data_IF_270130071226
#
_entry.id   IF_270130071226
#
_cell.length_a   1.000
_cell.length_b   1.000
_cell.length_c   1.000
_cell.angle_alpha   90.00
_cell.angle_beta   90.00
_cell.angle_gamma   90.00
#
_symmetry.space_group_name_H-M   'P 1'
#
loop_
_entity.id
_entity.type
_entity.pdbx_description
1 polymer ?
2 non-polymer ?
3 non-polymer ?
4 water ?
#
# COMPACT_ATOMS: atom_id res chain seq x y z
N UNK A 1 -18.22 -20.11 -2.47
CA UNK A 1 -17.48 -19.07 -3.20
C UNK A 1 -16.59 -18.22 -2.33
N UNK A 2 -15.60 -17.53 -2.93
CA UNK A 2 -14.79 -16.57 -2.15
C UNK A 2 -15.59 -15.28 -2.17
N UNK A 3 -16.03 -14.85 -0.99
CA UNK A 3 -16.91 -13.69 -0.82
C UNK A 3 -16.16 -12.37 -0.66
N UNK A 4 -16.83 -11.27 -0.99
CA UNK A 4 -16.31 -9.91 -0.77
C UNK A 4 -16.26 -9.68 0.74
N UNK A 5 -15.33 -8.84 1.20
CA UNK A 5 -15.20 -8.49 2.61
C UNK A 5 -15.27 -7.00 2.90
N UNK A 6 -15.86 -6.69 4.05
CA UNK A 6 -15.91 -5.35 4.60
C UNK A 6 -15.53 -5.45 6.07
N UNK A 7 -15.60 -4.34 6.77
CA UNK A 7 -15.35 -4.31 8.20
C UNK A 7 -16.60 -4.72 8.95
N UNK A 8 -16.43 -5.40 10.09
CA UNK A 8 -17.54 -5.82 10.94
C UNK A 8 -17.95 -4.64 11.85
N UNK A 9 -16.96 -3.88 12.32
CA UNK A 9 -17.15 -2.71 13.19
C UNK A 9 -16.32 -1.55 12.71
N UNK A 10 -16.69 -0.33 13.13
CA UNK A 10 -15.94 0.86 12.79
C UNK A 10 -14.58 0.88 13.57
N UNK A 11 -13.52 1.40 12.91
CA UNK A 11 -12.17 1.59 13.46
C UNK A 11 -11.94 3.09 13.58
N UNK A 12 -11.40 3.56 14.72
CA UNK A 12 -11.08 4.97 14.93
C UNK A 12 -9.64 5.09 15.38
N UNK A 13 -8.89 5.99 14.74
CA UNK A 13 -7.49 6.22 15.11
C UNK A 13 -7.13 7.69 14.96
N UNK A 14 -6.14 8.13 15.74
CA UNK A 14 -5.64 9.51 15.67
C UNK A 14 -4.14 9.41 15.45
N UNK A 15 -3.62 10.28 14.60
CA UNK A 15 -2.20 10.32 14.32
C UNK A 15 -1.78 11.62 13.69
N UNK A 16 -0.64 11.59 12.99
CA UNK A 16 -0.08 12.75 12.29
C UNK A 16 0.34 12.34 10.88
N UNK A 17 0.24 13.28 9.95
CA UNK A 17 0.67 13.03 8.58
C UNK A 17 2.19 13.05 8.50
N UNK A 18 2.79 12.08 7.81
CA UNK A 18 4.25 12.03 7.65
C UNK A 18 4.76 13.30 6.96
N UNK A 19 4.14 13.67 5.84
CA UNK A 19 4.62 14.83 5.07
C UNK A 19 4.16 16.15 5.59
N UNK A 20 2.90 16.26 6.01
CA UNK A 20 2.36 17.54 6.48
C UNK A 20 2.62 17.81 7.97
N UNK A 21 2.76 16.75 8.77
CA UNK A 21 2.93 16.86 10.21
C UNK A 21 1.61 17.23 10.89
N UNK A 22 0.51 17.26 10.12
CA UNK A 22 -0.82 17.64 10.63
C UNK A 22 -1.48 16.53 11.44
N UNK A 23 -2.19 16.87 12.52
CA UNK A 23 -2.97 15.94 13.34
C UNK A 23 -4.20 15.50 12.50
N UNK A 24 -4.45 14.20 12.47
CA UNK A 24 -5.54 13.66 11.66
C UNK A 24 -6.27 12.56 12.42
N UNK A 25 -7.61 12.61 12.31
CA UNK A 25 -8.55 11.64 12.86
C UNK A 25 -9.00 10.80 11.69
N UNK A 26 -8.88 9.50 11.85
CA UNK A 26 -9.19 8.48 10.85
C UNK A 26 -10.33 7.60 11.36
N UNK A 27 -11.29 7.30 10.48
CA UNK A 27 -12.42 6.44 10.80
C UNK A 27 -12.63 5.50 9.63
N UNK A 28 -12.57 4.19 9.88
CA UNK A 28 -12.78 3.20 8.83
C UNK A 28 -14.19 2.68 9.05
N UNK A 29 -15.01 2.67 7.98
CA UNK A 29 -16.39 2.23 8.12
C UNK A 29 -16.75 1.12 7.11
N UNK A 30 -17.67 0.20 7.48
CA UNK A 30 -18.15 -0.80 6.50
C UNK A 30 -18.76 -0.11 5.27
N UNK A 31 -18.76 -0.81 4.13
CA UNK A 31 -19.34 -0.29 2.90
C UNK A 31 -20.05 -1.41 2.15
N UNK A 32 -21.05 -1.06 1.31
CA UNK A 32 -21.75 -2.10 0.54
C UNK A 32 -20.89 -2.85 -0.47
N UNK A 33 -21.42 -3.96 -1.01
CA UNK A 33 -20.77 -4.76 -2.05
C UNK A 33 -20.44 -3.87 -3.27
N UNK A 34 -19.28 -4.09 -3.90
CA UNK A 34 -18.79 -3.37 -5.09
C UNK A 34 -18.53 -1.86 -4.86
N UNK A 35 -18.40 -1.40 -3.60
CA UNK A 35 -18.06 0.01 -3.31
C UNK A 35 -16.59 0.27 -3.62
N UNK A 36 -15.75 -0.70 -3.26
CA UNK A 36 -14.30 -0.58 -3.30
C UNK A 36 -13.88 0.23 -2.09
N UNK A 37 -12.64 0.72 -2.09
CA UNK A 37 -12.15 1.56 -0.98
C UNK A 37 -12.32 3.03 -1.37
N UNK A 38 -13.04 3.82 -0.54
CA UNK A 38 -13.30 5.24 -0.85
C UNK A 38 -12.82 6.14 0.27
N UNK A 39 -11.93 7.12 -0.05
CA UNK A 39 -11.43 8.09 0.95
C UNK A 39 -12.37 9.29 1.02
N UNK A 40 -12.72 9.72 2.23
CA UNK A 40 -13.68 10.80 2.48
C UNK A 40 -13.05 11.91 3.33
N UNK A 41 -12.95 13.12 2.78
CA UNK A 41 -12.40 14.28 3.52
C UNK A 41 -13.56 14.91 4.27
N UNK A 42 -13.77 14.48 5.52
CA UNK A 42 -14.89 14.93 6.35
C UNK A 42 -14.69 16.32 6.98
N UNK A 43 -13.48 16.90 6.85
CA UNK A 43 -13.20 18.26 7.32
C UNK A 43 -13.76 19.30 6.32
N UNK A 44 -14.10 18.86 5.11
CA UNK A 44 -14.62 19.73 4.06
C UNK A 44 -16.13 19.71 3.98
N UNK A 45 -16.74 20.85 3.59
CA UNK A 45 -18.18 20.97 3.45
C UNK A 45 -18.53 21.53 2.06
N UNK A 46 -19.09 20.71 1.15
CA UNK A 46 -19.47 19.29 1.32
C UNK A 46 -18.26 18.36 1.42
N UNK A 47 -18.47 17.16 2.00
CA UNK A 47 -17.43 16.13 2.13
C UNK A 47 -16.99 15.73 0.72
N UNK A 48 -15.68 15.60 0.48
CA UNK A 48 -15.12 15.22 -0.80
C UNK A 48 -14.71 13.76 -0.73
N UNK A 49 -15.26 12.94 -1.62
CA UNK A 49 -15.00 11.51 -1.66
C UNK A 49 -14.15 11.15 -2.88
N UNK A 50 -13.04 10.42 -2.65
CA UNK A 50 -12.12 9.99 -3.70
C UNK A 50 -11.92 8.46 -3.69
N UNK A 51 -12.48 7.72 -4.69
CA UNK A 51 -12.23 6.28 -4.75
C UNK A 51 -10.73 6.00 -4.87
N UNK A 52 -10.24 5.01 -4.14
CA UNK A 52 -8.83 4.60 -4.14
C UNK A 52 -8.60 3.80 -5.43
N UNK A 53 -8.48 4.52 -6.55
CA UNK A 53 -8.30 3.92 -7.88
C UNK A 53 -7.14 4.58 -8.62
N UNK A 54 -6.48 3.82 -9.49
CA UNK A 54 -5.32 4.30 -10.27
C UNK A 54 -5.57 5.62 -10.99
N UNK A 55 -6.76 5.78 -11.58
CA UNK A 55 -7.16 7.00 -12.31
C UNK A 55 -7.19 8.28 -11.43
N UNK A 56 -7.26 8.12 -10.09
CA UNK A 56 -7.32 9.23 -9.16
C UNK A 56 -5.97 9.61 -8.55
N UNK A 57 -4.89 8.93 -8.96
CA UNK A 57 -3.55 9.27 -8.46
C UNK A 57 -3.08 10.57 -9.18
N UNK A 58 -2.76 11.60 -8.42
CA UNK A 58 -2.36 12.88 -9.00
C UNK A 58 -0.93 13.31 -8.72
N UNK A 59 -0.31 12.75 -7.70
CA UNK A 59 1.07 13.04 -7.32
C UNK A 59 1.71 11.74 -6.82
N UNK A 60 3.01 11.54 -7.13
CA UNK A 60 3.77 10.33 -6.70
C UNK A 60 5.20 10.67 -6.18
N UNK A 61 5.34 11.82 -5.50
CA UNK A 61 6.62 12.28 -4.94
C UNK A 61 6.71 11.91 -3.46
N UNK A 62 7.53 10.93 -3.11
CA UNK A 62 7.71 10.46 -1.74
C UNK A 62 6.42 9.92 -1.08
N UNK A 63 5.35 9.63 -1.85
CA UNK A 63 4.09 9.01 -1.38
C UNK A 63 3.16 8.88 -2.57
N UNK A 64 2.04 8.17 -2.39
CA UNK A 64 0.98 8.09 -3.41
C UNK A 64 -0.12 9.06 -2.94
N UNK A 65 -0.48 10.02 -3.81
CA UNK A 65 -1.50 11.01 -3.47
C UNK A 65 -2.70 10.88 -4.41
N UNK A 66 -3.89 10.78 -3.84
CA UNK A 66 -5.16 10.77 -4.59
C UNK A 66 -5.59 12.22 -4.71
N UNK A 67 -6.12 12.60 -5.87
CA UNK A 67 -6.51 13.99 -6.13
C UNK A 67 -7.86 14.06 -6.83
N UNK A 68 -8.67 15.05 -6.47
CA UNK A 68 -9.96 15.38 -7.10
C UNK A 68 -10.01 16.90 -7.09
N UNK A 69 -9.76 17.50 -8.25
CA UNK A 69 -9.69 18.96 -8.38
C UNK A 69 -8.54 19.50 -7.57
N UNK A 70 -8.83 20.36 -6.60
CA UNK A 70 -7.79 20.92 -5.72
C UNK A 70 -7.72 20.20 -4.36
N UNK A 71 -8.48 19.09 -4.21
CA UNK A 71 -8.56 18.29 -2.97
C UNK A 71 -7.63 17.07 -3.08
N UNK A 72 -6.79 16.86 -2.06
CA UNK A 72 -5.87 15.73 -2.02
C UNK A 72 -6.11 14.81 -0.80
N UNK A 73 -5.72 13.53 -0.96
CA UNK A 73 -5.61 12.54 0.11
C UNK A 73 -4.20 11.93 -0.07
N UNK A 74 -3.27 12.33 0.81
CA UNK A 74 -1.87 11.94 0.69
C UNK A 74 -1.51 10.72 1.49
N UNK A 75 -0.47 10.00 1.04
CA UNK A 75 0.16 8.86 1.70
C UNK A 75 -0.86 7.72 1.97
N UNK A 76 -1.52 7.26 0.93
CA UNK A 76 -2.51 6.18 1.05
C UNK A 76 -1.92 4.78 1.08
N UNK A 77 -0.66 4.63 0.62
CA UNK A 77 -0.06 3.32 0.37
C UNK A 77 0.02 2.38 1.57
N UNK A 78 0.32 2.87 2.79
CA UNK A 78 0.45 1.94 3.91
C UNK A 78 -0.89 1.39 4.38
N UNK A 79 -1.92 2.25 4.42
CA UNK A 79 -3.27 1.80 4.82
C UNK A 79 -3.82 0.86 3.72
N UNK A 80 -3.59 1.21 2.43
CA UNK A 80 -4.06 0.35 1.33
C UNK A 80 -3.39 -1.00 1.36
N UNK A 81 -2.09 -1.06 1.78
CA UNK A 81 -1.35 -2.31 1.90
C UNK A 81 -2.02 -3.20 2.96
N UNK A 82 -2.46 -2.59 4.08
CA UNK A 82 -3.13 -3.32 5.16
C UNK A 82 -4.46 -3.88 4.66
N UNK A 83 -5.23 -3.04 3.93
CA UNK A 83 -6.53 -3.38 3.34
C UNK A 83 -6.38 -4.57 2.38
N UNK A 84 -5.36 -4.49 1.50
CA UNK A 84 -5.03 -5.52 0.52
C UNK A 84 -4.62 -6.82 1.22
N UNK A 85 -3.72 -6.73 2.19
CA UNK A 85 -3.20 -7.88 2.93
C UNK A 85 -4.27 -8.64 3.67
N UNK A 86 -5.34 -7.95 4.10
CA UNK A 86 -6.45 -8.57 4.85
C UNK A 86 -7.67 -8.93 3.99
N UNK A 87 -7.60 -8.59 2.71
CA UNK A 87 -8.67 -8.91 1.75
C UNK A 87 -9.92 -8.08 1.88
N UNK A 88 -9.80 -6.83 2.33
CA UNK A 88 -10.94 -5.92 2.47
C UNK A 88 -11.27 -5.32 1.11
N UNK A 89 -12.46 -5.65 0.59
CA UNK A 89 -12.89 -5.12 -0.69
C UNK A 89 -13.54 -3.76 -0.58
N UNK A 90 -14.42 -3.58 0.42
CA UNK A 90 -15.28 -2.41 0.53
C UNK A 90 -15.13 -1.70 1.84
N UNK A 91 -14.86 -0.38 1.79
CA UNK A 91 -14.72 0.43 3.00
C UNK A 91 -14.70 1.91 2.69
N UNK A 92 -15.22 2.71 3.61
CA UNK A 92 -15.12 4.16 3.53
C UNK A 92 -14.02 4.52 4.52
N UNK A 93 -13.09 5.37 4.09
CA UNK A 93 -12.01 5.81 4.95
C UNK A 93 -12.22 7.30 5.20
N UNK A 94 -12.71 7.67 6.38
CA UNK A 94 -12.90 9.09 6.70
C UNK A 94 -11.63 9.69 7.32
N UNK A 95 -11.22 10.89 6.83
CA UNK A 95 -10.04 11.59 7.33
C UNK A 95 -10.43 13.04 7.58
N UNK A 96 -9.93 13.63 8.68
CA UNK A 96 -10.22 15.01 9.03
C UNK A 96 -9.15 15.99 8.51
N UNK A 97 -8.22 15.49 7.67
CA UNK A 97 -7.12 16.29 7.09
C UNK A 97 -6.67 15.60 5.78
N UNK A 98 -5.82 16.29 5.00
CA UNK A 98 -5.34 15.85 3.68
C UNK A 98 -4.41 14.62 3.69
N UNK A 99 -4.00 14.10 4.83
CA UNK A 99 -3.04 12.99 4.84
C UNK A 99 -3.42 11.89 5.82
N UNK A 100 -3.32 10.61 5.40
CA UNK A 100 -3.55 9.44 6.27
C UNK A 100 -2.52 9.51 7.41
N UNK A 101 -2.86 9.17 8.68
CA UNK A 101 -1.83 9.18 9.73
C UNK A 101 -0.73 8.13 9.47
N UNK A 102 0.53 8.48 9.75
CA UNK A 102 1.67 7.62 9.51
C UNK A 102 1.79 6.49 10.57
N UNK A 103 1.17 6.67 11.78
CA UNK A 103 1.23 5.65 12.85
C UNK A 103 2.72 5.40 13.22
N UNK A 104 3.18 4.15 13.18
CA UNK A 104 4.59 3.83 13.49
C UNK A 104 5.47 3.71 12.23
N UNK A 105 4.89 4.05 11.07
CA UNK A 105 5.53 4.00 9.76
C UNK A 105 5.31 2.73 8.98
N UNK A 106 4.65 1.72 9.60
CA UNK A 106 4.40 0.44 8.95
C UNK A 106 2.89 0.24 8.76
N UNK A 107 2.46 -0.97 8.35
CA UNK A 107 1.03 -1.28 8.23
C UNK A 107 0.56 -2.02 9.49
N UNK A 108 1.48 -2.28 10.44
CA UNK A 108 1.21 -3.00 11.70
C UNK A 108 0.04 -2.46 12.50
N UNK A 109 0.04 -1.15 12.86
CA UNK A 109 -1.11 -0.62 13.63
C UNK A 109 -2.44 -0.73 12.89
N UNK A 110 -2.45 -0.53 11.56
CA UNK A 110 -3.68 -0.67 10.76
C UNK A 110 -4.18 -2.12 10.76
N UNK A 111 -3.27 -3.12 10.58
CA UNK A 111 -3.71 -4.53 10.58
C UNK A 111 -4.24 -4.91 11.95
N UNK A 112 -3.61 -4.41 13.03
CA UNK A 112 -4.10 -4.72 14.38
C UNK A 112 -5.50 -4.12 14.64
N UNK A 113 -5.70 -2.84 14.31
CA UNK A 113 -6.98 -2.18 14.55
C UNK A 113 -8.10 -2.84 13.75
N UNK A 114 -7.83 -3.18 12.49
CA UNK A 114 -8.82 -3.85 11.60
C UNK A 114 -9.17 -5.24 12.11
N UNK A 115 -8.13 -6.04 12.45
CA UNK A 115 -8.36 -7.40 12.97
C UNK A 115 -9.03 -7.42 14.36
N UNK A 116 -8.81 -6.35 15.16
CA UNK A 116 -9.48 -6.17 16.47
C UNK A 116 -10.98 -5.90 16.23
N UNK A 117 -11.31 -5.07 15.20
CA UNK A 117 -12.70 -4.75 14.82
C UNK A 117 -13.38 -5.97 14.17
N UNK A 118 -12.59 -6.76 13.44
CA UNK A 118 -13.07 -7.95 12.76
C UNK A 118 -13.60 -7.65 11.36
N UNK A 119 -13.66 -8.69 10.53
CA UNK A 119 -14.15 -8.57 9.15
C UNK A 119 -15.53 -9.21 8.95
N UNK A 120 -16.25 -8.77 7.91
CA UNK A 120 -17.58 -9.22 7.59
C UNK A 120 -17.63 -9.65 6.12
N UNK A 121 -17.84 -10.96 5.88
CA UNK A 121 -17.98 -11.50 4.53
C UNK A 121 -19.36 -11.07 4.03
N UNK A 122 -19.43 -10.68 2.76
CA UNK A 122 -20.63 -10.17 2.11
C UNK A 122 -21.16 -11.14 1.07
N UNK A 123 -22.47 -11.10 0.79
CA UNK A 123 -23.10 -12.06 -0.13
C UNK A 123 -22.90 -11.67 -1.61
N UNK A 124 -21.64 -11.70 -2.05
CA UNK A 124 -21.22 -11.40 -3.43
C UNK A 124 -19.84 -11.96 -3.64
N UNK A 125 -19.60 -12.47 -4.85
CA UNK A 125 -18.31 -13.04 -5.22
C UNK A 125 -17.22 -11.97 -5.22
N UNK A 126 -16.07 -12.28 -4.60
CA UNK A 126 -14.92 -11.36 -4.61
C UNK A 126 -14.38 -11.40 -6.04
N UNK A 127 -14.09 -10.23 -6.60
CA UNK A 127 -13.58 -10.12 -7.97
C UNK A 127 -12.05 -9.96 -7.91
N UNK A 128 -11.35 -10.66 -8.80
CA UNK A 128 -9.90 -10.64 -8.89
C UNK A 128 -9.45 -10.23 -10.29
N UNK A 129 -8.30 -9.56 -10.36
CA UNK A 129 -7.72 -9.20 -11.65
C UNK A 129 -6.64 -10.23 -11.91
N UNK A 130 -6.85 -11.10 -12.91
CA UNK A 130 -5.87 -12.15 -13.24
C UNK A 130 -4.97 -11.69 -14.40
N UNK A 131 -3.64 -11.67 -14.18
CA UNK A 131 -2.62 -11.33 -15.17
C UNK A 131 -2.55 -12.49 -16.20
N UNK A 132 -2.77 -12.18 -17.49
CA UNK A 132 -2.77 -13.18 -18.58
C UNK A 132 -1.51 -13.04 -19.45
N UNK A 133 -0.94 -11.83 -19.53
CA UNK A 133 0.24 -11.55 -20.34
C UNK A 133 1.21 -10.73 -19.52
N UNK A 134 2.51 -10.83 -19.85
CA UNK A 134 3.53 -10.04 -19.18
C UNK A 134 3.39 -8.58 -19.59
N UNK A 135 3.47 -7.67 -18.60
CA UNK A 135 3.37 -6.22 -18.80
C UNK A 135 4.52 -5.62 -18.01
N UNK A 136 5.37 -4.82 -18.69
CA UNK A 136 6.51 -4.19 -18.03
C UNK A 136 6.59 -2.71 -18.36
N UNK A 137 7.06 -1.91 -17.41
CA UNK A 137 7.26 -0.48 -17.58
C UNK A 137 8.66 -0.22 -17.07
N UNK A 138 9.37 0.65 -17.76
CA UNK A 138 10.72 1.00 -17.35
C UNK A 138 10.93 2.47 -17.60
N UNK A 139 11.82 3.07 -16.81
CA UNK A 139 12.23 4.45 -16.99
C UNK A 139 13.61 4.56 -16.39
N UNK A 140 14.59 4.71 -17.28
CA UNK A 140 15.99 4.72 -16.90
C UNK A 140 16.37 3.38 -16.29
N UNK A 141 16.93 3.42 -15.06
CA UNK A 141 17.35 2.21 -14.34
C UNK A 141 16.25 1.63 -13.41
N UNK A 142 14.99 2.07 -13.54
CA UNK A 142 13.88 1.55 -12.72
C UNK A 142 12.99 0.66 -13.60
N UNK A 143 12.50 -0.44 -13.06
CA UNK A 143 11.66 -1.37 -13.83
C UNK A 143 10.59 -1.98 -12.91
N UNK A 144 9.35 -2.17 -13.45
CA UNK A 144 8.23 -2.77 -12.69
C UNK A 144 7.48 -3.67 -13.67
N UNK A 145 7.23 -4.93 -13.27
CA UNK A 145 6.68 -5.94 -14.20
C UNK A 145 5.57 -6.73 -13.55
N UNK A 146 4.54 -7.08 -14.32
CA UNK A 146 3.51 -8.03 -13.92
C UNK A 146 3.75 -9.26 -14.78
N UNK A 147 3.71 -10.45 -14.18
CA UNK A 147 3.93 -11.71 -14.91
C UNK A 147 2.77 -12.66 -14.56
N UNK A 148 2.21 -13.47 -15.50
CA UNK A 148 1.15 -14.41 -15.10
C UNK A 148 1.67 -15.37 -14.03
N UNK A 149 0.83 -15.66 -13.05
CA UNK A 149 1.20 -16.57 -11.95
C UNK A 149 -0.07 -17.00 -11.25
N UNK A 150 -0.22 -18.31 -11.00
CA UNK A 150 -1.36 -18.89 -10.30
C UNK A 150 -1.21 -18.68 -8.77
N UNK A 151 -1.47 -17.44 -8.33
CA UNK A 151 -1.40 -17.02 -6.94
C UNK A 151 -1.05 -15.54 -6.85
N UNK A 152 -0.37 -15.14 -5.78
CA UNK A 152 0.08 -13.76 -5.64
C UNK A 152 1.42 -13.75 -4.99
N UNK A 153 2.41 -13.19 -5.71
CA UNK A 153 3.77 -13.08 -5.22
C UNK A 153 4.41 -11.77 -5.67
N UNK A 154 5.31 -11.27 -4.82
CA UNK A 154 6.03 -10.00 -5.04
C UNK A 154 7.52 -10.23 -4.84
N UNK A 155 8.32 -9.74 -5.80
CA UNK A 155 9.78 -9.81 -5.74
C UNK A 155 10.22 -8.37 -5.82
N UNK A 156 11.23 -7.99 -5.03
CA UNK A 156 11.75 -6.62 -5.07
C UNK A 156 13.25 -6.65 -4.94
N UNK A 157 13.93 -5.80 -5.73
CA UNK A 157 15.37 -5.65 -5.69
C UNK A 157 15.74 -4.16 -5.79
N UNK A 158 16.63 -3.69 -4.92
CA UNK A 158 17.02 -2.27 -5.01
C UNK A 158 18.47 -2.05 -4.60
N UNK A 159 19.23 -1.29 -5.40
CA UNK A 159 20.60 -0.92 -5.05
C UNK A 159 20.43 0.49 -4.48
N UNK A 160 20.35 0.58 -3.15
CA UNK A 160 20.10 1.87 -2.50
C UNK A 160 21.25 2.90 -2.64
N UNK A 161 22.47 2.43 -3.00
CA UNK A 161 23.67 3.26 -3.14
C UNK A 161 23.85 4.13 -1.89
N UNK A 162 23.82 3.47 -0.71
CA UNK A 162 23.92 4.17 0.56
C UNK A 162 24.78 3.36 1.53
N UNK A 163 25.70 4.02 2.30
CA UNK A 163 26.59 3.23 3.19
C UNK A 163 25.91 2.36 4.23
N UNK A 164 24.65 2.67 4.65
CA UNK A 164 23.98 1.88 5.70
C UNK A 164 23.79 0.42 5.25
N UNK A 165 23.73 0.18 3.93
CA UNK A 165 23.54 -1.16 3.40
C UNK A 165 24.85 -1.97 3.33
N UNK A 166 25.99 -1.37 3.76
CA UNK A 166 27.32 -2.00 3.85
C UNK A 166 27.73 -2.73 2.54
N UNK A 167 27.49 -2.07 1.40
CA UNK A 167 27.84 -2.58 0.08
C UNK A 167 26.87 -3.62 -0.44
N UNK A 169 23.50 -4.89 -2.60
CA UNK A 169 22.16 -4.70 -3.18
C UNK A 169 21.11 -5.48 -2.35
N UNK A 170 19.97 -4.82 -1.97
CA UNK A 170 18.91 -5.42 -1.15
C UNK A 170 17.88 -6.15 -2.01
N UNK A 171 17.42 -7.33 -1.55
CA UNK A 171 16.49 -8.17 -2.32
C UNK A 171 15.64 -9.06 -1.44
N UNK A 172 14.35 -9.23 -1.81
CA UNK A 172 13.40 -10.10 -1.11
C UNK A 172 12.28 -10.56 -2.04
N UNK A 173 11.81 -11.78 -1.81
CA UNK A 173 10.71 -12.38 -2.55
C UNK A 173 9.73 -12.94 -1.55
N UNK A 174 8.44 -12.71 -1.80
CA UNK A 174 7.38 -13.17 -0.90
C UNK A 174 6.27 -13.82 -1.74
N UNK A 175 5.85 -15.04 -1.39
CA UNK A 175 4.77 -15.75 -2.06
C UNK A 175 3.68 -15.89 -0.98
N UNK A 176 2.56 -15.16 -1.15
CA UNK A 176 1.46 -15.01 -0.18
C UNK A 176 0.48 -16.15 -0.08
N UNK A 177 1.00 -17.34 0.25
CA UNK A 177 0.26 -18.58 0.45
C UNK A 177 1.08 -19.61 1.24
N UNK A 179 3.71 -17.51 3.00
CA UNK A 179 4.16 -16.51 3.95
C UNK A 179 3.03 -15.59 4.41
N UNK A 180 3.18 -15.06 5.62
CA UNK A 180 2.17 -14.19 6.21
C UNK A 180 2.47 -12.72 5.94
N UNK A 181 1.55 -12.01 5.22
CA UNK A 181 1.61 -10.54 5.03
C UNK A 181 1.75 -9.93 6.42
N UNK A 182 0.89 -10.36 7.39
CA UNK A 182 0.93 -9.85 8.75
C UNK A 182 2.28 -10.09 9.46
N UNK A 183 2.80 -11.34 9.54
CA UNK A 183 4.03 -11.56 10.33
C UNK A 183 5.31 -11.14 9.65
N UNK A 184 5.35 -11.26 8.34
CA UNK A 184 6.59 -10.97 7.61
C UNK A 184 6.68 -9.66 6.85
N UNK A 185 5.55 -8.99 6.50
CA UNK A 185 5.66 -7.72 5.78
C UNK A 185 5.01 -6.53 6.51
N UNK A 186 3.86 -6.73 7.19
CA UNK A 186 3.10 -5.62 7.79
C UNK A 186 3.87 -4.73 8.75
N UNK A 187 4.81 -5.28 9.53
CA UNK A 187 5.58 -4.53 10.53
C UNK A 187 6.77 -3.74 9.97
N UNK A 188 7.05 -3.83 8.65
CA UNK A 188 8.20 -3.13 8.06
C UNK A 188 7.96 -1.64 7.93
N UNK A 189 8.75 -0.83 8.64
CA UNK A 189 8.60 0.62 8.69
C UNK A 189 9.19 1.34 7.50
N UNK A 190 8.60 2.51 7.20
CA UNK A 190 9.16 3.44 6.24
C UNK A 190 10.52 3.96 6.76
N UNK A 191 11.31 4.60 5.89
CA UNK A 191 12.66 5.04 6.29
C UNK A 191 13.05 6.29 5.54
N UNK A 192 13.91 7.07 6.18
CA UNK A 192 14.45 8.32 5.70
C UNK A 192 15.93 8.44 5.97
N UNK A 193 16.60 9.25 5.15
CA UNK A 193 18.04 9.47 5.24
C UNK A 193 18.33 10.92 5.60
N UNK A 194 19.20 11.13 6.59
CA UNK A 194 19.60 12.46 7.05
C UNK A 194 20.15 13.34 5.93
N UNK A 195 20.78 12.73 4.92
CA UNK A 195 21.33 13.48 3.79
C UNK A 195 20.24 14.10 2.91
N UNK A 196 19.01 13.60 2.99
CA UNK A 196 17.89 14.10 2.19
C UNK A 196 16.97 15.09 2.97
N UNK A 197 17.05 15.14 4.31
CA UNK A 197 16.10 15.85 5.17
C UNK A 197 15.99 17.37 4.88
N UNK A 198 17.11 18.07 4.68
CA UNK A 198 17.08 19.51 4.40
C UNK A 198 16.32 19.77 3.08
N UNK A 199 16.67 19.04 1.99
CA UNK A 199 15.99 19.13 0.70
C UNK A 199 14.48 18.75 0.82
N UNK A 200 14.16 17.68 1.59
CA UNK A 200 12.77 17.27 1.77
C UNK A 200 11.92 18.37 2.46
N UNK A 201 12.39 18.89 3.60
CA UNK A 201 11.66 19.96 4.33
C UNK A 201 11.42 21.22 3.47
N UNK A 202 12.37 21.54 2.56
CA UNK A 202 12.28 22.65 1.62
C UNK A 202 11.14 22.44 0.59
N UNK A 203 10.83 21.16 0.26
CA UNK A 203 9.76 20.75 -0.64
C UNK A 203 8.45 20.52 0.14
N UNK A 204 8.47 20.83 1.46
CA UNK A 204 7.35 20.61 2.38
C UNK A 204 7.02 19.12 2.48
N UNK A 205 8.09 18.32 2.53
CA UNK A 205 7.98 16.87 2.67
C UNK A 205 8.58 16.47 3.99
N UNK A 206 8.13 15.32 4.53
CA UNK A 206 8.60 14.71 5.79
C UNK A 206 8.54 15.66 7.00
N UNK A 207 7.59 16.63 7.02
CA UNK A 207 7.48 17.56 8.17
C UNK A 207 7.16 16.85 9.50
N UNK A 208 6.51 15.68 9.41
CA UNK A 208 6.12 14.88 10.57
C UNK A 208 7.08 13.72 10.84
N UNK A 209 8.12 13.60 10.00
CA UNK A 209 9.10 12.53 10.09
C UNK A 209 9.93 12.55 11.37
N UNK A 210 10.12 11.36 12.00
CA UNK A 210 10.92 11.23 13.23
C UNK A 210 11.20 9.75 13.47
N UNK A 211 12.00 9.47 14.52
CA UNK A 211 12.29 8.08 14.93
C UNK A 211 11.01 7.36 15.43
N UNK A 212 9.96 8.13 15.83
CA UNK A 212 8.69 7.56 16.31
C UNK A 212 7.87 6.95 15.18
N UNK A 213 8.14 7.36 13.93
CA UNK A 213 7.34 6.85 12.79
C UNK A 213 8.15 6.40 11.57
N UNK A 214 9.47 6.24 11.69
CA UNK A 214 10.35 5.83 10.57
C UNK A 214 11.69 5.34 11.08
N UNK A 215 12.38 4.55 10.26
CA UNK A 215 13.78 4.19 10.50
C UNK A 215 14.54 5.43 10.02
N UNK A 216 15.24 6.11 10.92
CA UNK A 216 15.99 7.30 10.51
C UNK A 216 17.46 6.92 10.39
N UNK A 217 18.02 7.11 9.18
CA UNK A 217 19.43 6.78 8.92
C UNK A 217 20.32 8.05 8.86
N UNK A 218 21.54 7.99 9.45
CA UNK A 218 22.53 9.06 9.35
C UNK A 218 23.84 8.37 8.96
N UNK A 219 24.11 8.28 7.62
CA UNK A 219 25.27 7.60 7.02
C UNK A 219 25.33 6.11 7.49
N UNK A 220 26.27 5.76 8.39
CA UNK A 220 26.39 4.37 8.87
C UNK A 220 25.37 4.03 9.97
N UNK A 221 24.83 5.05 10.64
CA UNK A 221 23.97 4.81 11.80
C UNK A 221 22.50 4.73 11.55
N UNK A 222 21.82 3.82 12.30
CA UNK A 222 20.37 3.78 12.35
C UNK A 222 20.15 4.53 13.67
N UNK A 223 19.57 5.74 13.61
CA UNK A 223 19.37 6.58 14.79
C UNK A 223 18.40 5.99 15.82
N UNK A 224 17.45 5.15 15.37
CA UNK A 224 16.47 4.51 16.26
C UNK A 224 17.21 3.66 17.28
N UNK A 225 17.10 4.05 18.55
CA UNK A 225 17.72 3.40 19.72
C UNK A 225 17.49 1.88 19.76
N UNK A 226 16.29 1.43 19.36
CA UNK A 226 15.94 0.01 19.40
C UNK A 226 16.23 -0.78 18.11
N UNK A 227 16.77 -0.11 17.10
CA UNK A 227 17.19 -0.77 15.87
C UNK A 227 16.10 -1.24 14.93
N UNK A 228 16.36 -2.37 14.24
CA UNK A 228 15.47 -2.92 13.21
C UNK A 228 14.60 -4.07 13.66
N UNK A 229 13.44 -4.21 13.02
CA UNK A 229 12.47 -5.28 13.30
C UNK A 229 12.80 -6.51 12.49
N UNK A 230 13.48 -6.32 11.36
CA UNK A 230 13.85 -7.39 10.43
C UNK A 230 15.20 -7.04 9.91
N UNK A 231 16.03 -8.04 9.66
CA UNK A 231 17.34 -7.84 9.04
C UNK A 231 17.19 -7.04 7.73
N UNK A 232 16.17 -7.39 6.93
CA UNK A 232 15.85 -6.79 5.62
C UNK A 232 14.61 -5.87 5.69
N UNK A 233 14.46 -5.09 6.78
CA UNK A 233 13.31 -4.19 6.95
C UNK A 233 13.09 -3.23 5.78
N UNK A 234 14.19 -2.72 5.20
CA UNK A 234 14.12 -1.73 4.12
C UNK A 234 13.43 -2.28 2.86
N UNK A 235 13.92 -3.42 2.34
CA UNK A 235 13.31 -4.04 1.15
C UNK A 235 11.89 -4.57 1.46
N UNK A 236 11.66 -5.07 2.69
CA UNK A 236 10.32 -5.53 3.09
C UNK A 236 9.35 -4.34 3.06
N UNK A 237 9.79 -3.12 3.46
CA UNK A 237 8.92 -1.95 3.35
C UNK A 237 8.62 -1.61 1.86
N UNK A 238 9.62 -1.82 0.98
CA UNK A 238 9.39 -1.56 -0.44
C UNK A 238 8.31 -2.49 -1.00
N UNK A 239 8.25 -3.73 -0.47
CA UNK A 239 7.23 -4.72 -0.84
C UNK A 239 5.87 -4.28 -0.29
N UNK A 240 5.84 -3.80 0.97
CA UNK A 240 4.62 -3.27 1.59
C UNK A 240 4.09 -2.13 0.70
N UNK A 241 4.96 -1.14 0.31
CA UNK A 241 4.55 -0.01 -0.55
C UNK A 241 3.94 -0.52 -1.87
N UNK A 242 4.59 -1.48 -2.51
CA UNK A 242 4.11 -2.04 -3.79
C UNK A 242 2.74 -2.71 -3.63
N UNK A 243 2.51 -3.44 -2.52
CA UNK A 243 1.22 -4.07 -2.27
C UNK A 243 0.11 -3.00 -2.17
N UNK A 244 0.40 -1.90 -1.44
CA UNK A 244 -0.53 -0.78 -1.31
C UNK A 244 -0.82 -0.06 -2.61
N UNK A 245 0.22 0.25 -3.39
CA UNK A 245 0.08 0.93 -4.68
C UNK A 245 -0.69 0.08 -5.68
N UNK A 246 -0.41 -1.24 -5.68
CA UNK A 246 -1.05 -2.23 -6.59
C UNK A 246 -2.51 -2.35 -6.26
N UNK A 247 -2.89 -2.08 -4.99
CA UNK A 247 -4.30 -2.17 -4.59
C UNK A 247 -5.16 -1.05 -5.19
N UNK A 248 -4.51 -0.05 -5.84
CA UNK A 248 -5.24 0.98 -6.55
C UNK A 248 -5.89 0.44 -7.84
N UNK A 249 -5.59 -0.82 -8.20
CA UNK A 249 -6.30 -1.49 -9.29
C UNK A 249 -7.80 -1.66 -8.93
N UNK A 250 -8.11 -1.71 -7.63
CA UNK A 250 -9.47 -1.83 -7.14
C UNK A 250 -9.92 -3.25 -6.83
N UNK A 251 -9.07 -4.25 -7.17
CA UNK A 251 -9.33 -5.67 -6.91
C UNK A 251 -7.99 -6.38 -6.67
N UNK A 252 -8.01 -7.49 -5.90
CA UNK A 252 -6.80 -8.29 -5.62
C UNK A 252 -6.29 -8.88 -6.92
N UNK A 253 -4.99 -9.01 -7.00
CA UNK A 253 -4.32 -9.55 -8.18
C UNK A 253 -4.09 -11.04 -8.05
N UNK A 254 -4.14 -11.73 -9.21
CA UNK A 254 -3.72 -13.11 -9.37
C UNK A 254 -2.59 -12.98 -10.39
N UNK A 255 -1.37 -13.00 -9.88
CA UNK A 255 -0.18 -12.81 -10.70
C UNK A 255 1.02 -12.51 -9.86
N UNK A 256 2.10 -12.19 -10.52
CA UNK A 256 3.37 -11.88 -9.88
C UNK A 256 3.80 -10.42 -10.20
N UNK A 257 4.31 -9.71 -9.20
CA UNK A 257 4.87 -8.37 -9.38
C UNK A 257 6.38 -8.49 -9.13
N UNK A 258 7.20 -7.89 -10.00
CA UNK A 258 8.66 -7.84 -9.84
C UNK A 258 9.06 -6.38 -9.94
N UNK A 259 9.65 -5.87 -8.87
CA UNK A 259 10.08 -4.48 -8.80
C UNK A 259 11.59 -4.36 -8.79
N UNK A 260 12.12 -3.40 -9.57
CA UNK A 260 13.56 -3.15 -9.65
C UNK A 260 13.75 -1.66 -9.46
N UNK A 261 14.03 -1.23 -8.22
CA UNK A 261 14.17 0.19 -7.85
C UNK A 261 12.87 0.99 -8.15
N UNK A 262 11.73 0.29 -8.20
CA UNK A 262 10.45 0.91 -8.54
C UNK A 262 9.78 1.56 -7.34
N UNK A 263 9.36 2.80 -7.54
CA UNK A 263 8.72 3.57 -6.49
C UNK A 263 7.27 3.83 -6.82
N UNK A 264 6.65 4.79 -6.11
CA UNK A 264 5.22 5.10 -6.31
C UNK A 264 4.89 5.51 -7.74
N UNK A 265 5.77 6.29 -8.36
CA UNK A 265 5.61 6.76 -9.74
C UNK A 265 5.55 5.61 -10.73
N UNK A 266 6.57 4.73 -10.72
CA UNK A 266 6.60 3.60 -11.64
C UNK A 266 5.51 2.59 -11.35
N UNK A 267 5.16 2.37 -10.06
CA UNK A 267 4.06 1.48 -9.67
C UNK A 267 2.77 1.95 -10.32
N UNK A 268 2.46 3.26 -10.24
CA UNK A 268 1.24 3.78 -10.86
C UNK A 268 1.26 3.67 -12.38
N UNK A 269 2.43 3.92 -13.01
CA UNK A 269 2.58 3.82 -14.47
C UNK A 269 2.32 2.38 -14.92
N UNK A 270 2.74 1.38 -14.11
CA UNK A 270 2.53 -0.03 -14.41
C UNK A 270 1.03 -0.32 -14.38
N UNK A 271 0.33 0.22 -13.37
CA UNK A 271 -1.12 0.02 -13.25
C UNK A 271 -1.88 0.60 -14.43
N UNK A 272 -1.49 1.82 -14.86
CA UNK A 272 -2.13 2.48 -15.99
C UNK A 272 -1.90 1.75 -17.32
N UNK A 273 -0.69 1.21 -17.50
CA UNK A 273 -0.30 0.42 -18.70
C UNK A 273 -1.11 -0.86 -18.71
N UNK A 274 -1.22 -1.51 -17.54
CA UNK A 274 -1.98 -2.77 -17.42
C UNK A 274 -3.44 -2.53 -17.81
N UNK A 275 -4.08 -1.55 -17.14
CA UNK A 275 -5.49 -1.20 -17.38
C UNK A 275 -5.72 -0.93 -18.86
N UNK A 276 -4.81 -0.17 -19.52
CA UNK A 276 -4.99 0.10 -20.95
C UNK A 276 -4.86 -1.17 -21.82
N UNK A 277 -4.05 -2.13 -21.38
CA UNK A 277 -3.83 -3.35 -22.16
C UNK A 277 -4.82 -4.44 -21.72
N UNK A 278 -6.04 -4.36 -22.26
CA UNK A 278 -7.11 -5.31 -21.91
C UNK A 278 -6.83 -6.74 -22.36
N UNK A 279 -5.85 -6.95 -23.25
CA UNK A 279 -5.46 -8.31 -23.63
C UNK A 279 -4.64 -8.99 -22.51
N UNK A 280 -4.10 -8.19 -21.57
CA UNK A 280 -3.21 -8.70 -20.54
C UNK A 280 -3.88 -9.11 -19.24
N UNK A 281 -5.18 -8.86 -19.10
CA UNK A 281 -5.89 -9.18 -17.85
C UNK A 281 -7.36 -9.44 -18.08
N UNK A 282 -7.97 -10.06 -17.07
CA UNK A 282 -9.38 -10.38 -17.05
C UNK A 282 -9.87 -10.43 -15.61
N UNK A 283 -11.17 -10.17 -15.41
CA UNK A 283 -11.80 -10.23 -14.08
C UNK A 283 -12.30 -11.65 -13.88
N UNK A 284 -11.96 -12.24 -12.72
CA UNK A 284 -12.34 -13.62 -12.42
C UNK A 284 -12.92 -13.68 -11.02
N UNK A 285 -13.75 -14.69 -10.78
CA UNK A 285 -14.33 -14.99 -9.46
C UNK A 285 -14.11 -16.48 -9.22
N UNK A 286 -14.27 -16.92 -7.98
CA UNK A 286 -14.12 -18.32 -7.61
C UNK A 286 -15.37 -18.82 -6.90
N UNK A 287 -16.14 -19.64 -7.60
CA UNK A 287 -17.37 -20.25 -7.10
C UNK A 287 -17.02 -21.28 -5.99
N UNK A 288 -15.76 -21.79 -6.01
CA UNK A 288 -15.30 -22.79 -5.05
C UNK A 288 -13.92 -22.42 -4.53
N UNK A 289 -13.83 -22.02 -3.26
CA UNK A 289 -12.57 -21.66 -2.62
C UNK A 289 -11.51 -22.80 -2.67
N UNK A 290 -11.96 -24.08 -2.68
CA UNK A 290 -11.09 -25.27 -2.70
C UNK A 290 -10.21 -25.39 -3.96
N UNK A 291 -10.63 -24.79 -5.08
CA UNK A 291 -9.88 -24.85 -6.34
C UNK A 291 -9.20 -23.51 -6.68
N UNK A 292 -9.36 -22.48 -5.82
CA UNK A 292 -8.77 -21.16 -6.05
C UNK A 292 -7.25 -21.14 -5.75
N UNK A 293 -6.45 -20.29 -6.44
CA UNK A 293 -4.99 -20.27 -6.20
C UNK A 293 -4.56 -19.38 -5.03
N UNK A 294 -5.52 -18.75 -4.36
CA UNK A 294 -5.28 -17.88 -3.21
C UNK A 294 -6.24 -18.26 -2.09
N UNK A 295 -5.89 -17.91 -0.85
CA UNK A 295 -6.73 -18.10 0.33
C UNK A 295 -6.50 -16.93 1.28
N UNK A 296 -7.52 -16.61 2.10
CA UNK A 296 -7.42 -15.52 3.08
C UNK A 296 -7.58 -16.06 4.46
N UNK A 297 -7.12 -15.28 5.46
CA UNK A 297 -7.28 -15.65 6.87
C UNK A 297 -8.78 -15.65 7.18
N UNK A 298 -9.18 -16.43 8.19
CA UNK A 298 -10.57 -16.45 8.67
C UNK A 298 -11.01 -14.99 8.99
N UNK A 299 -12.28 -14.59 8.68
CA UNK A 299 -12.70 -13.21 8.95
C UNK A 299 -12.88 -12.90 10.44
X LIG B 1 11.43 5.99 -0.06
X LIG B 1 10.23 5.24 0.12
X LIG B 1 9.53 4.77 -1.05
X LIG B 1 10.56 3.86 1.15
X LIG B 1 9.06 6.35 1.01
X LIG B 1 8.76 7.45 -0.01
X LIG B 1 7.79 5.57 1.47
X LIG B 1 6.57 5.88 0.89
X LIG B 1 5.50 5.03 1.09
X LIG B 1 7.83 4.72 2.34
X LIG B 1 9.75 6.94 2.25
X LIG B 1 8.95 7.89 3.13
X LIG B 1 8.96 9.22 2.54
X LIG B 1 9.68 10.08 3.31
X LIG B 1 9.93 11.20 2.94
X LIG B 1 10.11 9.44 4.43
X LIG B 1 9.61 8.06 4.49
X LIG B 1 10.92 9.99 5.48
X LIG B 1 10.77 9.56 6.79
X LIG B 1 11.50 10.13 7.81
X LIG B 1 12.42 11.15 7.54
X LIG B 1 12.58 11.58 6.22
X LIG B 1 11.86 10.99 5.20
X LIG B 1 13.19 11.72 8.60
X LIG B 1 13.85 12.25 9.44
X LIG B 1 14.67 12.95 10.41
X LIG B 1 14.37 14.34 10.64
X LIG B 1 14.03 13.32 11.64
X LIG B 1 9.73 3.21 1.38
X LIG B 1 10.99 4.10 2.13
X LIG B 1 11.28 3.18 0.71
X LIG B 1 8.35 7.07 -0.94
X LIG B 1 9.64 8.03 -0.27
X LIG B 1 8.03 8.14 0.39
X LIG B 1 6.47 6.20 -0.07
X LIG B 1 4.90 5.55 1.68
X LIG B 1 10.66 7.47 1.94
X LIG B 1 10.11 6.11 2.85
X LIG B 1 7.89 7.66 3.22
X LIG B 1 10.41 7.36 4.71
X LIG B 1 8.91 7.91 5.31
X LIG B 1 10.07 8.76 7.06
X LIG B 1 11.35 9.82 8.84
X LIG B 1 13.31 12.35 5.99
X LIG B 1 12.08 11.30 4.19
X LIG B 1 15.71 12.63 10.40
X LIG B 1 15.18 15.04 10.83
X LIG B 1 13.59 14.82 10.06
X LIG B 1 14.58 13.25 12.57
X LIG B 1 12.99 13.04 11.82
X LIG C 1 6.12 3.43 2.42
#
# INVERSE_FOLDING_TARGET
MIKQRTLKNIIRATGVGLHSGEKVYLTLKPAPVDTGIVFCRTDLDPVVEIPARAENVGETTMSTTLVKGDVKVDTVEHLLSAMAGLGIDNAYVELSASEVPIMDGSAGPFVFLIQSAGLQEQEAAKKFIRIKREVSVEEGDKRAVFVPFDGFKVSFEIDFDHPVFRGRTQQASVDFSSTSFVKEVSRARTFGFMRDIEYLRSQNLALGGSVENAIVVDENRVLNEDGLRYEDEFVKHKILDAIGDLYLLGNSLIGEFRGFKSGHALNNQLLRTLIADKDAWEVVTFEDARTAPISYMRP
JBA O5 S O4 C18 C1 C C17 N1 O3 O2 C2 C3 O1 C5 O N C4 C6 C16 C15 C9 C8 C7 C10 C11 C12 C14 C13 H19 H21 H20 H1 H3 H2 H17 H18 H5 H4 H H6 H7 H16 H15 H9 H8 H10 H13 H14 H12 H11
ZN ZN
#
